data_IF_258577367943
#
_entry.id   IF_258577367943
#
_cell.length_a   1.000
_cell.length_b   1.000
_cell.length_c   1.000
_cell.angle_alpha   90.00
_cell.angle_beta   90.00
_cell.angle_gamma   90.00
#
_symmetry.space_group_name_H-M   'P 1'
#
loop_
_entity.id
_entity.type
_entity.pdbx_description
1 polymer ?
#
# COMPACT_ATOMS: atom_id res chain seq x y z
N UNK A 1 -3.98 14.13 -8.58
CA UNK A 1 -2.14 14.09 -8.34
C UNK A 1 -2.16 13.75 -7.05
N UNK A 2 -1.05 13.03 -6.16
CA UNK A 2 -1.09 13.28 -4.83
C UNK A 2 0.18 13.79 -4.15
N UNK A 3 0.36 14.32 -3.39
CA UNK A 3 1.16 15.66 -2.96
C UNK A 3 1.27 14.52 -0.90
N UNK A 4 2.71 14.12 -1.01
CA UNK A 4 3.59 13.58 0.21
C UNK A 4 4.66 13.89 0.37
N UNK A 5 5.19 13.55 1.53
CA UNK A 5 7.03 13.87 1.39
C UNK A 5 7.34 12.03 1.32
N UNK A 6 8.78 12.25 0.91
CA UNK A 6 9.04 11.29 0.78
C UNK A 6 9.66 10.10 2.57
N UNK A 7 9.72 10.84 3.30
CA UNK A 7 9.45 10.01 5.03
C UNK A 7 7.88 9.19 4.90
N UNK A 8 6.75 9.84 5.23
CA UNK A 8 5.54 9.59 4.82
C UNK A 8 5.23 8.18 3.67
N UNK A 9 5.81 8.81 2.61
CA UNK A 9 5.90 7.38 1.38
C UNK A 9 6.76 6.21 1.88
N UNK A 10 7.86 6.42 2.92
CA UNK A 10 8.80 5.22 3.32
C UNK A 10 7.79 4.31 4.38
N UNK A 11 7.36 5.00 5.33
CA UNK A 11 6.58 4.66 6.50
C UNK A 11 5.36 3.82 5.83
N UNK A 12 4.50 4.50 5.32
CA UNK A 12 3.52 3.37 4.74
C UNK A 12 3.72 2.62 3.59
N UNK A 13 4.64 2.47 3.25
CA UNK A 13 5.17 1.69 2.50
C UNK A 13 6.04 0.10 3.06
N UNK A 14 6.31 0.89 4.09
CA UNK A 14 6.97 -0.05 5.43
C UNK A 14 6.09 -0.66 6.36
N UNK A 15 4.54 -0.44 6.52
CA UNK A 15 3.87 -0.90 7.29
C UNK A 15 4.03 0.07 8.20
N UNK A 16 4.72 1.16 9.01
CA UNK A 16 4.82 1.42 10.08
C UNK A 16 3.33 2.46 10.57
N UNK A 17 2.74 3.44 9.10
CA UNK A 17 1.48 3.61 9.20
C UNK A 17 0.48 3.50 8.11
N UNK A 18 -0.31 3.59 8.46
CA UNK A 18 -1.09 3.13 7.06
C UNK A 18 -1.66 4.38 6.14
N UNK A 19 -1.57 4.00 4.94
CA UNK A 19 -2.04 5.30 4.27
C UNK A 19 -3.07 6.12 4.72
N UNK A 20 -4.18 5.02 5.08
CA UNK A 20 -5.35 5.93 5.25
C UNK A 20 -5.30 7.11 6.89
N UNK A 21 -4.54 6.73 7.93
CA UNK A 21 -4.24 7.46 8.62
C UNK A 21 -3.23 8.38 8.40
N UNK A 22 -2.29 8.08 7.65
CA UNK A 22 -1.36 9.40 7.44
C UNK A 22 -2.15 10.38 6.39
N UNK A 23 -3.22 9.95 5.73
CA UNK A 23 -4.60 11.10 5.08
C UNK A 23 -5.11 11.70 6.19
N UNK A 24 -5.37 10.37 7.05
CA UNK A 24 -6.60 11.84 8.18
C UNK A 24 -5.57 12.42 8.84
N UNK A 25 -4.26 12.32 9.13
CA UNK A 25 -3.48 13.62 10.10
C UNK A 25 -2.88 14.54 8.72
N UNK A 26 -3.29 14.48 7.72
CA UNK A 26 -3.15 15.59 6.74
C UNK A 26 -1.39 15.44 6.29
N UNK A 27 -0.90 14.39 6.15
CA UNK A 27 0.46 14.08 5.93
C UNK A 27 0.24 13.93 4.31
N UNK A 28 -0.62 13.83 3.74
CA UNK A 28 -0.97 13.27 2.66
C UNK A 28 -2.01 14.31 1.96
N UNK A 29 -1.95 14.81 0.91
CA UNK A 29 -2.63 15.30 0.49
C UNK A 29 -2.90 14.56 -1.47
N UNK A 30 -4.61 14.43 -1.54
CA UNK A 30 -4.76 14.27 -2.51
C UNK A 30 -5.95 15.54 -3.43
N UNK A 31 -5.50 15.38 -4.71
CA UNK A 31 -6.52 16.38 -5.50
C UNK A 31 -6.80 15.76 -6.51
N UNK A 32 -8.19 14.54 -6.40
CA UNK A 32 -9.14 13.99 -7.20
C UNK A 32 -9.69 13.16 -6.37
N UNK A 33 -9.65 11.51 -6.87
CA UNK A 33 -10.33 10.66 -6.52
C UNK A 33 -9.96 10.14 -5.28
N UNK A 34 -10.01 9.97 -4.40
CA UNK A 34 -9.23 9.30 -3.30
C UNK A 34 -9.52 8.22 -2.96
N UNK A 35 -10.81 7.42 -2.69
CA UNK A 35 -10.85 5.83 -3.22
C UNK A 35 -9.88 5.53 -4.13
N UNK A 36 -9.78 5.88 -5.04
CA UNK A 36 -8.71 5.22 -6.09
C UNK A 36 -7.27 4.88 -5.54
N UNK A 37 -6.86 5.89 -5.23
CA UNK A 37 -5.67 5.43 -4.25
C UNK A 37 -5.37 5.40 -2.63
N UNK A 38 -6.36 4.96 -1.98
CA UNK A 38 -6.80 4.12 -0.98
C UNK A 38 -7.07 2.87 -1.37
N UNK A 39 -7.71 2.18 -2.47
CA UNK A 39 -7.71 0.88 -3.00
C UNK A 39 -6.59 0.50 -3.68
N UNK A 40 -5.44 1.43 -4.02
CA UNK A 40 -4.38 0.78 -4.57
C UNK A 40 -3.77 0.09 -3.17
N UNK A 41 -3.66 1.34 -2.33
CA UNK A 41 -2.47 0.90 -1.09
C UNK A 41 -3.28 -0.32 -0.39
N UNK A 42 -4.36 -0.40 -0.56
CA UNK A 42 -5.26 -1.43 0.45
C UNK A 42 -4.78 -2.82 -0.61
N UNK A 43 -4.60 -2.96 -1.72
CA UNK A 43 -4.22 -4.17 -2.43
C UNK A 43 -2.69 -4.16 -2.39
N UNK A 44 -2.28 -3.62 -2.33
CA UNK A 44 -0.67 -3.91 -1.55
C UNK A 44 -0.72 -4.69 -0.71
N UNK A 45 -0.84 -6.15 -0.70
CA UNK A 45 -0.95 -6.93 -0.27
C UNK A 45 0.56 -7.74 0.06
N UNK A 46 0.69 -8.40 1.48
CA UNK A 46 1.71 -8.17 2.58
C UNK A 46 2.94 -9.43 1.45
N UNK A 47 3.74 -9.00 1.38
CA UNK A 47 5.09 -10.13 1.00
C UNK A 47 4.78 -11.41 0.90
N UNK A 48 4.29 -12.33 -0.31
CA UNK A 48 3.94 -13.47 -0.55
C UNK A 48 5.33 -14.53 -0.08
N UNK A 49 4.79 -15.07 1.42
CA UNK A 49 5.75 -16.08 1.67
C UNK A 49 5.99 -17.06 0.56
N UNK A 50 6.87 -17.52 -0.24
CA UNK A 50 6.48 -18.27 -1.35
C UNK A 50 7.33 -19.52 -1.00
N UNK A 51 7.10 -20.84 -1.21
CA UNK A 51 7.80 -22.17 -0.60
C UNK A 51 9.28 -22.13 -1.37
N UNK A 52 9.72 -22.45 -1.09
CA UNK A 52 11.07 -21.98 -2.05
C UNK A 52 11.69 -23.80 -2.74
N UNK A 53 11.15 -24.68 -1.93
CA UNK A 53 11.56 -26.18 -2.73
C UNK A 53 10.45 -26.68 -3.25
N UNK A 54 8.80 -25.90 -3.38
CA UNK A 54 7.88 -26.41 -3.93
C UNK A 54 7.71 -25.68 -5.37
N UNK A 55 7.07 -25.86 -6.57
CA UNK A 55 7.08 -24.92 -7.50
C UNK A 55 5.85 -24.54 -6.96
N UNK A 56 5.74 -23.21 -6.98
CA UNK A 56 4.15 -22.15 -7.23
C UNK A 56 3.46 -22.96 -7.77
N UNK A 57 2.26 -23.81 -7.12
CA UNK A 57 0.79 -24.50 -7.59
C UNK A 57 0.07 -23.37 -7.71
N UNK A 58 0.36 -22.83 -8.80
CA UNK A 58 -0.78 -21.58 -9.00
C UNK A 58 -1.95 -22.44 -9.59
N UNK A 59 -2.98 -22.66 -8.22
CA UNK A 59 -4.08 -22.68 -8.35
C UNK A 59 -4.93 -21.80 -9.27
N UNK A 60 -5.03 -21.94 -10.09
CA UNK A 60 -6.28 -21.38 -11.29
C UNK A 60 -7.32 -22.32 -10.44
N UNK A 61 -8.76 -21.46 -10.02
CA UNK A 61 -9.74 -22.35 -9.64
C UNK A 61 -10.85 -21.12 -10.50
#
# INVERSE_FOLDING_TARGET
TVVLTRHVLADALGGVVSFSDALAQGDVTIDGNQSVVLELFDLLTEFLLFPIIEPHGDRES
#
